data_IF_003911841328
#
_entry.id   IF_003911841328
#
_cell.length_a   1.000
_cell.length_b   1.000
_cell.length_c   1.000
_cell.angle_alpha   90.00
_cell.angle_beta   90.00
_cell.angle_gamma   90.00
#
_symmetry.space_group_name_H-M   'P 1'
#
loop_
_entity.id
_entity.type
_entity.pdbx_description
1 polymer ?
#
# COMPACT_ATOMS: atom_id res chain seq x y z
N UNK A 1 0.21 -15.20 -13.84
CA UNK A 1 0.24 -14.90 -15.50
C UNK A 1 1.81 -13.83 -15.79
N UNK A 2 2.44 -14.21 -15.21
CA UNK A 2 3.87 -13.90 -15.97
C UNK A 2 4.32 -12.09 -15.82
N UNK A 3 3.36 -11.73 -15.17
CA UNK A 3 3.48 -10.21 -14.70
C UNK A 3 4.41 -10.14 -14.02
N UNK A 4 5.62 -8.88 -14.31
CA UNK A 4 6.93 -8.65 -13.64
C UNK A 4 6.17 -7.24 -12.62
N UNK A 5 6.54 -7.06 -11.46
CA UNK A 5 6.74 -5.94 -10.57
C UNK A 5 7.88 -5.39 -10.08
N UNK A 6 8.31 -4.48 -10.49
CA UNK A 6 9.38 -3.21 -10.04
C UNK A 6 8.84 -2.76 -8.84
N UNK A 7 9.87 -3.25 -7.78
CA UNK A 7 9.65 -2.40 -6.45
C UNK A 7 11.15 -1.76 -5.89
N UNK A 8 11.12 -1.00 -5.78
CA UNK A 8 12.28 -0.15 -4.77
C UNK A 8 12.06 -0.58 -3.31
N UNK A 9 12.98 -0.57 -2.82
CA UNK A 9 12.74 -0.95 -1.00
C UNK A 9 13.02 0.95 -0.26
N UNK A 10 12.07 1.33 0.01
CA UNK A 10 11.87 2.55 0.91
C UNK A 10 11.11 2.56 1.83
N UNK A 11 11.53 3.21 2.90
CA UNK A 11 10.69 2.89 4.25
C UNK A 11 9.63 4.65 4.18
N UNK A 12 9.35 5.22 3.52
CA UNK A 12 8.38 6.63 3.11
C UNK A 12 7.90 6.50 1.17
N UNK A 13 6.37 6.67 1.54
CA UNK A 13 6.29 6.47 0.44
C UNK A 13 5.34 8.25 0.06
N UNK A 14 4.74 8.66 -0.74
CA UNK A 14 4.25 9.95 -0.88
C UNK A 14 2.73 9.62 -1.26
N UNK A 15 1.62 10.72 -0.68
CA UNK A 15 0.48 10.51 -1.13
C UNK A 15 0.32 10.13 -2.50
N UNK A 16 -0.52 9.07 -2.98
CA UNK A 16 -0.65 8.54 -4.39
C UNK A 16 0.42 7.59 -5.22
N UNK A 17 1.48 6.94 -4.52
CA UNK A 17 2.20 5.72 -4.29
C UNK A 17 1.40 4.69 -4.17
N UNK A 18 1.74 3.63 -5.28
CA UNK A 18 1.30 2.09 -4.56
C UNK A 18 2.47 1.39 -4.01
N UNK A 19 2.15 0.78 -2.67
CA UNK A 19 3.18 0.55 -1.62
C UNK A 19 2.82 -1.23 -1.78
N UNK A 20 4.28 -1.74 -1.17
CA UNK A 20 3.42 -2.97 -0.83
C UNK A 20 4.07 -2.93 1.02
N UNK A 21 2.94 -3.35 2.04
CA UNK A 21 2.65 -3.19 3.30
C UNK A 21 2.77 -4.44 3.79
N UNK A 22 3.03 -4.74 5.40
CA UNK A 22 2.85 -5.51 6.03
C UNK A 22 2.27 -4.67 6.90
N UNK A 23 0.81 -5.64 6.84
CA UNK A 23 -0.29 -5.30 7.67
C UNK A 23 -0.63 -5.96 8.73
N UNK A 24 -0.13 -6.08 9.92
CA UNK A 24 -1.06 -7.08 10.56
C UNK A 24 -0.17 -8.05 10.63
N UNK A 25 0.60 -8.45 9.65
CA UNK A 25 1.74 -9.47 9.89
C UNK A 25 1.33 -10.14 8.06
N UNK A 26 0.52 -9.41 7.23
CA UNK A 26 0.34 -9.72 6.13
C UNK A 26 0.86 -8.99 4.97
N UNK A 27 1.04 -9.26 4.51
CA UNK A 27 1.70 -8.39 2.84
C UNK A 27 0.82 -8.25 1.59
N UNK A 28 0.49 -6.62 1.45
CA UNK A 28 -0.24 -6.44 0.73
C UNK A 28 0.01 -5.02 0.06
N UNK A 29 -0.23 -5.07 -1.32
CA UNK A 29 0.06 -4.03 -2.15
C UNK A 29 -1.19 -2.95 -2.08
N UNK A 30 -1.22 -2.08 -1.61
CA UNK A 30 -2.55 -0.74 -1.57
C UNK A 30 -1.71 0.55 -2.17
N UNK A 31 -2.53 1.63 -2.23
CA UNK A 31 -1.65 2.92 -2.69
C UNK A 31 -2.03 3.82 -1.28
N UNK A 32 -0.87 4.23 -1.24
CA UNK A 32 -0.69 5.28 -0.35
C UNK A 32 -2.11 6.64 -0.28
N UNK A 33 -2.45 6.87 0.22
CA UNK A 33 -3.37 8.23 0.36
C UNK A 33 -3.22 8.69 1.53
N UNK A 34 -3.23 10.06 1.59
CA UNK A 34 -3.26 10.83 2.58
C UNK A 34 -4.10 12.15 2.48
N UNK A 35 -5.03 12.53 3.32
CA UNK A 35 -6.16 12.99 3.37
C UNK A 35 -6.36 13.70 4.81
N UNK A 36 -6.83 14.39 5.20
CA UNK A 36 -7.47 15.44 6.61
C UNK A 36 -7.17 14.41 7.70
N UNK A 37 -7.48 13.70 7.76
CA UNK A 37 -7.55 12.52 8.69
C UNK A 37 -6.42 11.71 8.84
N UNK A 38 -5.90 11.97 8.41
CA UNK A 38 -4.92 10.95 8.15
C UNK A 38 -4.02 9.78 6.92
N UNK A 39 -3.57 9.05 7.58
CA UNK A 39 -2.94 7.75 6.47
C UNK A 39 -4.21 6.96 6.26
N UNK A 40 -4.38 6.61 4.73
CA UNK A 40 -5.53 5.83 4.57
C UNK A 40 -4.96 4.95 3.42
N UNK A 41 -4.74 3.89 3.86
CA UNK A 41 -3.98 2.71 2.28
C UNK A 41 -5.50 2.33 1.96
N UNK A 42 -5.35 2.36 0.39
CA UNK A 42 -6.50 1.92 -0.58
C UNK A 42 -6.20 0.78 -1.20
N UNK A 43 -7.20 -0.38 -2.04
CA UNK A 43 -6.90 -1.02 -2.78
C UNK A 43 -6.65 -0.57 -4.23
N UNK A 44 -5.85 -0.94 -4.45
CA UNK A 44 -5.20 -0.77 -6.05
C UNK A 44 -5.52 -1.72 -7.32
N UNK A 45 -6.21 -2.40 -6.81
CA UNK A 45 -7.42 -3.47 -8.19
C UNK A 45 -8.30 -3.26 -8.05
N UNK A 46 -9.23 -3.69 -9.00
CA UNK A 46 -10.75 -3.47 -8.87
C UNK A 46 -11.45 -5.09 -8.46
N UNK A 47 -10.19 -6.10 -8.48
CA UNK A 47 -11.46 -7.34 -7.47
C UNK A 47 -11.10 -7.57 -6.04
N UNK A 48 -12.04 -8.25 -5.44
CA UNK A 48 -11.73 -8.53 -4.26
C UNK A 48 -12.22 -7.50 -3.42
N UNK A 49 -11.66 -7.38 -1.95
CA UNK A 49 -12.39 -6.75 -0.81
C UNK A 49 -11.83 -4.87 -1.32
N UNK A 50 -12.22 -4.57 -1.01
CA UNK A 50 -12.71 -2.80 -0.90
C UNK A 50 -12.43 -1.95 -0.32
N UNK A 51 -12.21 -2.64 0.92
CA UNK A 51 -11.95 -1.84 2.56
C UNK A 51 -10.46 -0.81 2.46
N UNK A 52 -10.78 0.46 2.66
CA UNK A 52 -9.62 1.38 3.36
C UNK A 52 -9.12 0.81 4.44
N UNK A 53 -7.65 0.93 4.75
CA UNK A 53 -7.41 0.92 5.81
C UNK A 53 -6.65 2.07 6.35
N UNK A 54 -7.47 2.18 7.72
CA UNK A 54 -6.72 3.47 8.44
C UNK A 54 -5.80 2.77 9.13
N UNK A 55 -4.08 3.13 8.99
CA UNK A 55 -3.19 2.70 9.82
C UNK A 55 -3.37 3.24 11.00
N UNK A 56 -3.63 3.78 11.49
CA UNK A 56 -3.81 4.45 12.79
C UNK A 56 -4.40 3.16 13.91
N UNK A 57 -5.26 2.10 12.99
CA UNK A 57 -5.51 1.16 13.69
C UNK A 57 -4.86 -0.34 13.62
N UNK A 58 -4.14 0.15 12.74
CA UNK A 58 -3.29 -1.88 12.24
C UNK A 58 -2.14 -1.58 12.44
N UNK A 59 -1.17 -2.01 12.95
CA UNK A 59 0.13 -2.43 12.58
C UNK A 59 0.78 -3.09 11.33
N UNK A 60 1.01 -1.48 11.00
CA UNK A 60 1.79 -1.62 9.64
C UNK A 60 3.39 -0.77 9.31
N UNK A 61 3.79 -1.09 8.40
CA UNK A 61 5.01 -1.13 8.02
C UNK A 61 5.00 -1.19 6.44
N UNK A 62 5.98 -0.23 6.33
CA UNK A 62 6.08 -0.10 4.58
C UNK A 62 7.46 -1.02 3.69
N UNK A 63 7.59 -1.31 3.11
CA UNK A 63 8.40 -2.65 2.37
C UNK A 63 8.84 -2.32 0.86
N UNK A 64 7.86 -1.51 0.57
CA UNK A 64 8.76 -1.19 -0.66
C UNK A 64 7.51 -0.05 -1.45
N UNK A 65 8.51 0.69 -2.62
CA UNK A 65 7.12 1.15 -3.30
C UNK A 65 7.11 0.21 -5.05
N UNK A 66 6.01 0.19 -5.03
CA UNK A 66 5.47 -0.33 -6.86
C UNK A 66 6.09 0.89 -7.67
N UNK A 67 7.05 0.82 -8.80
CA UNK A 67 7.65 1.37 -9.16
C UNK A 67 7.10 1.11 -10.97
N UNK A 68 6.52 0.03 -11.22
CA UNK A 68 6.15 -0.24 -12.60
C UNK A 68 5.20 -1.93 -12.60
N UNK A 69 3.92 -1.57 -12.94
CA UNK A 69 3.23 -2.63 -12.70
C UNK A 69 3.10 -3.63 -14.63
#
# INVERSE_FOLDING_TARGET
>A
DGSVVMVKQVDVLSNGDIGIFSINGEIMCKRYCIDDAGVILRPDNQSGDFCDIDVSKVECAIQGKVLLE
#
